data_IF_364679717132
#
_entry.id   IF_364679717132
#
_cell.length_a   1.000
_cell.length_b   1.000
_cell.length_c   1.000
_cell.angle_alpha   90.00
_cell.angle_beta   90.00
_cell.angle_gamma   90.00
#
_symmetry.space_group_name_H-M   'P 1'
#
loop_
_entity.id
_entity.type
_entity.pdbx_description
1 polymer ?
#
# COMPACT_ATOMS: atom_id res chain seq x y z
N UNK A 1 18.13 2.19 9.24
CA UNK A 1 16.48 1.03 8.91
C UNK A 1 16.18 2.28 7.30
N UNK A 2 15.89 1.63 6.36
CA UNK A 2 15.74 2.79 5.31
C UNK A 2 14.13 3.40 5.35
N UNK A 3 14.23 4.32 4.84
CA UNK A 3 12.87 5.48 4.67
C UNK A 3 12.04 4.40 3.83
N UNK A 4 10.50 4.65 4.06
CA UNK A 4 9.41 4.25 3.68
C UNK A 4 8.94 5.36 2.66
N UNK A 5 9.07 5.11 1.33
CA UNK A 5 7.84 6.33 -0.10
C UNK A 5 6.73 5.96 0.69
N UNK A 6 5.98 7.22 0.94
CA UNK A 6 4.46 7.37 1.12
C UNK A 6 3.93 8.49 0.19
N UNK A 7 2.80 8.38 -0.30
CA UNK A 7 2.19 9.43 -0.73
C UNK A 7 1.06 10.04 0.67
N UNK A 8 0.80 11.26 -0.14
CA UNK A 8 -0.15 11.76 1.55
C UNK A 8 -1.19 11.21 1.93
N UNK A 9 -1.79 10.76 0.88
CA UNK A 9 -3.34 9.90 1.02
C UNK A 9 -3.09 8.97 1.49
N UNK A 10 -1.74 7.81 1.29
CA UNK A 10 -1.40 7.03 1.62
C UNK A 10 -0.96 6.38 3.24
N UNK A 11 -0.10 7.85 3.66
CA UNK A 11 -0.14 8.10 5.37
C UNK A 11 -0.97 8.63 5.78
N UNK A 12 -2.23 9.01 5.35
CA UNK A 12 -3.34 9.65 6.10
C UNK A 12 -3.91 8.13 6.19
N UNK A 13 -4.21 7.17 5.45
CA UNK A 13 -5.18 5.91 5.36
C UNK A 13 -4.32 5.12 6.94
N UNK A 14 -3.15 5.16 6.44
CA UNK A 14 -2.14 4.42 8.31
C UNK A 14 -2.73 4.74 8.84
N UNK A 15 -2.69 6.13 9.39
CA UNK A 15 -2.84 6.93 10.55
C UNK A 15 -4.42 6.52 11.04
N UNK A 16 -5.13 6.60 10.26
CA UNK A 16 -6.66 6.11 10.44
C UNK A 16 -6.75 5.16 10.93
N UNK A 17 -5.97 3.94 10.34
CA UNK A 17 -6.11 2.42 10.39
C UNK A 17 -5.70 2.26 11.96
N UNK A 18 -4.77 3.30 12.47
CA UNK A 18 -3.97 2.95 13.52
C UNK A 18 -4.82 3.45 14.98
N UNK A 19 -5.37 4.90 14.29
CA UNK A 19 -6.22 5.02 15.33
C UNK A 19 -7.75 4.03 15.58
N UNK A 20 -8.21 3.71 14.69
CA UNK A 20 -9.34 2.78 14.57
C UNK A 20 -8.95 1.25 15.47
N UNK A 21 -7.86 1.21 15.41
CA UNK A 21 -7.22 0.32 16.20
C UNK A 21 -7.29 0.15 17.47
N UNK A 22 -6.33 1.29 17.98
CA UNK A 22 -6.14 1.78 19.02
C UNK A 22 -7.50 2.02 20.32
N UNK A 23 -8.73 2.91 18.99
CA UNK A 23 -9.28 3.38 20.02
C UNK A 23 -10.81 2.64 19.99
N UNK A 24 -10.84 1.76 18.87
CA UNK A 24 -12.00 1.08 18.50
C UNK A 24 -11.90 -0.53 18.97
N UNK A 25 -10.94 -0.99 17.98
CA UNK A 25 -10.39 -2.87 18.41
C UNK A 25 -10.09 -3.19 19.01
N UNK A 26 -8.90 -2.71 19.95
CA UNK A 26 -8.09 -2.79 20.71
C UNK A 26 -9.09 -2.40 22.58
N UNK A 27 -10.09 -1.55 22.88
CA UNK A 27 -10.79 -1.66 23.63
C UNK A 27 -11.80 -2.73 23.51
N UNK A 28 -12.56 -3.13 22.19
CA UNK A 28 -13.48 -4.37 22.06
C UNK A 28 -13.07 -6.05 22.09
N UNK A 29 -11.37 -5.94 22.09
CA UNK A 29 -11.10 -7.03 22.35
C UNK A 29 -10.70 -7.23 23.98
N UNK A 30 -10.45 -6.25 24.45
CA UNK A 30 -10.14 -6.17 25.57
C UNK A 30 -11.12 -6.98 26.47
N UNK A 31 -12.37 -6.43 26.24
CA UNK A 31 -14.21 -6.40 26.51
C UNK A 31 -14.24 -7.92 26.52
N UNK A 32 -13.84 -8.54 25.34
CA UNK A 32 -14.11 -9.63 24.54
C UNK A 32 -13.60 -10.49 25.79
N UNK A 33 -11.93 -10.46 25.73
CA UNK A 33 -11.47 -11.35 26.59
C UNK A 33 -11.88 -11.26 28.32
N UNK A 34 -12.50 -10.04 28.23
CA UNK A 34 -12.40 -10.40 29.97
C UNK A 34 -14.00 -11.11 30.16
N UNK A 35 -15.36 -10.78 28.82
CA UNK A 35 -16.45 -11.60 29.10
C UNK A 35 -15.66 -13.28 28.96
N UNK A 36 -15.09 -13.55 28.00
CA UNK A 36 -14.84 -14.86 27.49
C UNK A 36 -14.05 -15.37 29.23
N UNK A 37 -13.23 -14.54 30.21
CA UNK A 37 -12.89 -15.56 30.87
C UNK A 37 -14.25 -15.40 31.68
N UNK A 38 -14.74 -15.17 32.07
CA UNK A 38 -16.31 -15.42 32.67
C UNK A 38 -16.67 -16.59 32.82
N UNK A 39 -16.53 -17.27 31.69
CA UNK A 39 -16.88 -18.64 31.00
C UNK A 39 -16.60 -20.05 32.29
N UNK A 40 -15.05 -19.30 32.97
CA UNK A 40 -14.49 -20.16 33.74
C UNK A 40 -13.24 -20.79 32.92
N UNK A 41 -13.17 -22.45 32.42
CA UNK A 41 -11.93 -22.84 32.15
C UNK A 41 -11.20 -21.73 30.81
N UNK A 42 -9.75 -21.70 31.27
CA UNK A 42 -9.03 -20.72 30.31
C UNK A 42 -8.47 -21.94 29.09
N UNK A 43 -8.12 -23.45 29.48
CA UNK A 43 -7.30 -24.14 28.51
C UNK A 43 -8.59 -24.55 27.33
N UNK A 44 -9.76 -24.97 27.58
CA UNK A 44 -10.65 -25.64 26.68
C UNK A 44 -11.63 -24.34 26.35
N UNK A 45 -11.52 -23.28 26.22
CA UNK A 45 -12.23 -21.67 26.26
C UNK A 45 -12.31 -21.38 25.17
N UNK A 46 -12.54 -21.94 24.02
CA UNK A 46 -12.28 -21.74 22.37
C UNK A 46 -12.84 -20.21 22.62
N UNK A 47 -13.94 -19.42 23.26
CA UNK A 47 -13.42 -18.08 22.77
C UNK A 47 -12.87 -16.90 23.25
N UNK A 48 -12.20 -17.43 24.67
CA UNK A 48 -11.11 -16.84 25.08
C UNK A 48 -9.99 -16.97 24.19
N UNK A 49 -9.40 -18.14 23.53
CA UNK A 49 -8.36 -18.34 22.75
C UNK A 49 -8.50 -17.82 21.53
N UNK A 50 -9.63 -17.62 20.81
CA UNK A 50 -10.34 -16.71 19.75
C UNK A 50 -10.04 -15.47 19.88
N UNK A 51 -10.54 -15.02 21.14
CA UNK A 51 -10.03 -12.95 21.31
C UNK A 51 -8.22 -13.05 21.68
N UNK A 52 -7.74 -14.01 22.06
CA UNK A 52 -6.55 -13.85 22.33
C UNK A 52 -5.79 -13.82 20.74
N UNK A 53 -6.02 -14.75 20.03
CA UNK A 53 -5.64 -14.40 18.96
C UNK A 53 -5.70 -13.37 18.02
N UNK A 54 -6.85 -12.94 18.06
CA UNK A 54 -7.49 -11.77 17.28
C UNK A 54 -6.47 -10.11 17.81
N UNK A 55 -6.26 -10.85 19.66
CA UNK A 55 -5.32 -9.02 20.42
C UNK A 55 -4.09 -9.59 19.46
N UNK A 56 -3.51 -10.76 19.25
CA UNK A 56 -2.08 -10.63 19.00
C UNK A 56 -1.75 -10.02 17.25
N UNK A 57 -3.04 -10.74 16.63
CA UNK A 57 -2.96 -10.03 14.97
C UNK A 57 -3.15 -8.25 15.19
N UNK A 58 -4.34 -7.66 16.04
CA UNK A 58 -4.14 -6.49 16.20
C UNK A 58 -3.33 -5.15 16.53
N UNK A 59 -2.35 -6.24 17.54
CA UNK A 59 -1.28 -5.59 17.81
C UNK A 59 0.01 -5.65 17.02
N UNK A 60 -0.15 -6.98 16.69
CA UNK A 60 1.33 -6.57 15.47
C UNK A 60 1.22 -5.87 14.55
N UNK A 61 -0.46 -5.38 14.55
CA UNK A 61 -0.36 -4.80 12.63
C UNK A 61 -0.41 -3.03 13.52
N UNK A 62 -0.50 -2.87 14.70
CA UNK A 62 -0.56 -1.52 15.13
C UNK A 62 1.04 -1.30 15.64
N UNK A 63 1.71 -2.58 15.74
CA UNK A 63 3.49 -2.44 15.62
C UNK A 63 3.69 -2.30 14.41
N UNK A 64 3.28 -2.51 13.52
CA UNK A 64 3.75 -2.60 11.81
C UNK A 64 3.31 -0.86 11.57
N UNK A 65 2.18 -0.71 11.58
CA UNK A 65 2.34 0.77 10.97
C UNK A 65 2.78 1.66 12.01
N UNK A 66 2.90 1.67 13.21
CA UNK A 66 3.69 2.37 13.81
C UNK A 66 5.30 2.43 13.64
N UNK A 67 5.88 1.53 13.53
CA UNK A 67 7.09 1.34 12.47
C UNK A 67 7.38 1.85 11.46
N UNK A 68 6.14 1.43 10.56
CA UNK A 68 6.23 2.57 8.78
C UNK A 68 5.80 4.12 9.16
N UNK A 69 5.09 4.14 9.82
CA UNK A 69 5.15 6.01 10.07
C UNK A 69 6.67 6.29 10.52
N UNK A 70 6.96 6.17 11.59
CA UNK A 70 8.17 6.49 11.77
C UNK A 70 9.44 6.39 11.22
N UNK A 71 9.20 5.37 10.11
CA UNK A 71 10.39 5.35 8.50
C UNK A 71 9.46 5.80 7.20
N UNK A 72 8.76 6.68 7.76
CA UNK A 72 7.89 7.94 6.50
C UNK A 72 8.74 8.47 5.60
N UNK A 73 9.02 8.85 4.77
CA UNK A 73 9.41 9.98 3.79
C UNK A 73 7.90 10.04 2.81
N UNK A 74 7.40 10.92 3.40
CA UNK A 74 6.33 11.49 2.86
C UNK A 74 6.68 12.05 1.86
N UNK A 75 5.90 11.96 0.29
CA UNK A 75 6.39 12.74 -1.33
C UNK A 75 4.55 13.32 -1.55
N UNK A 76 4.92 14.47 -1.43
CA UNK A 76 3.53 14.98 -2.17
C UNK A 76 3.59 15.28 -3.27
N UNK A 77 3.31 14.20 -4.38
CA UNK A 77 3.42 14.40 -5.99
C UNK A 77 3.52 16.14 -6.21
N UNK A 78 2.27 16.54 -6.32
CA UNK A 78 2.17 18.00 -6.68
C UNK A 78 3.06 19.06 -6.44
N UNK A 79 3.71 18.95 -5.47
CA UNK A 79 5.12 19.30 -5.56
C UNK A 79 6.42 19.62 -5.79
N UNK A 80 6.26 17.99 -6.87
CA UNK A 80 6.88 17.68 -7.40
C UNK A 80 7.41 18.43 -8.38
N UNK A 81 8.90 18.41 -9.18
CA UNK A 81 9.19 19.05 -10.65
C UNK A 81 8.27 18.72 -11.34
N UNK A 82 7.66 19.00 -12.37
CA UNK A 82 7.05 18.28 -13.48
C UNK A 82 7.31 18.56 -14.70
N UNK A 83 8.39 17.72 -15.13
CA UNK A 83 9.30 17.08 -15.87
C UNK A 83 9.26 16.11 -17.26
N UNK A 84 7.74 15.52 -17.19
CA UNK A 84 7.22 14.60 -17.48
C UNK A 84 8.14 13.06 -16.92
N UNK A 85 9.37 12.81 -15.88
CA UNK A 85 9.58 11.73 -15.45
C UNK A 85 8.84 10.67 -14.74
N UNK A 86 8.48 9.88 -14.83
CA UNK A 86 8.04 8.59 -14.11
C UNK A 86 8.68 8.46 -12.26
N UNK A 87 8.15 9.33 -11.51
CA UNK A 87 8.68 9.13 -9.93
C UNK A 87 7.65 8.49 -9.44
N UNK A 88 7.94 8.43 -7.68
CA UNK A 88 6.87 7.98 -7.43
C UNK A 88 6.13 9.15 -6.93
N UNK A 89 4.64 8.26 -7.02
CA UNK A 89 3.38 9.31 -6.94
C UNK A 89 3.07 9.85 -7.58
N UNK A 90 3.39 9.57 -9.53
CA UNK A 90 2.87 10.01 -10.60
C UNK A 90 2.19 9.12 -11.27
N UNK A 91 0.69 9.24 -11.65
CA UNK A 91 -0.53 8.41 -12.48
C UNK A 91 0.47 8.82 -14.11
N UNK A 92 0.50 7.47 -14.70
CA UNK A 92 1.45 7.18 -15.77
C UNK A 92 0.33 6.72 -17.08
N UNK A 93 0.01 7.70 -17.70
CA UNK A 93 -0.61 6.85 -19.12
C UNK A 93 -0.10 6.14 -19.88
N UNK A 94 -0.32 4.32 -19.95
CA UNK A 94 0.15 3.39 -20.68
C UNK A 94 -0.59 3.38 -21.76
N UNK A 95 0.33 2.90 -23.27
CA UNK A 95 0.05 2.40 -24.26
C UNK A 95 0.21 0.94 -24.77
N UNK A 96 -0.51 -0.18 -24.38
CA UNK A 96 0.09 -1.48 -24.53
C UNK A 96 0.36 -1.85 -26.11
N UNK A 97 1.26 -1.65 -26.60
CA UNK A 97 1.25 -1.32 -28.05
C UNK A 97 1.45 -2.83 -28.22
N UNK A 98 1.10 -4.21 -28.05
CA UNK A 98 0.58 -5.49 -28.52
C UNK A 98 -0.50 -5.46 -28.69
N UNK A 99 -1.98 -5.00 -27.52
CA UNK A 99 -3.05 -4.55 -27.56
C UNK A 99 -3.86 -3.47 -28.16
N UNK A 100 -2.86 -2.66 -28.42
CA UNK A 100 -3.32 -1.31 -28.63
C UNK A 100 -4.22 -0.55 -27.96
N UNK A 101 -4.59 -0.86 -26.21
CA UNK A 101 -5.53 -0.64 -25.43
C UNK A 101 -4.48 0.49 -24.35
N UNK A 102 -4.93 1.33 -23.65
CA UNK A 102 -4.61 2.41 -22.86
C UNK A 102 -5.14 1.88 -21.67
N UNK A 103 -4.05 2.32 -20.63
CA UNK A 103 -3.97 1.97 -18.94
C UNK A 103 -3.67 3.33 -18.33
N UNK A 104 -4.19 3.90 -17.16
CA UNK A 104 -3.56 4.49 -16.28
C UNK A 104 -3.27 3.72 -15.01
N UNK A 105 -1.76 3.96 -14.19
CA UNK A 105 -1.73 3.78 -12.91
C UNK A 105 -0.79 4.26 -12.43
N UNK A 106 -1.19 4.68 -10.92
CA UNK A 106 -0.14 5.66 -10.04
C UNK A 106 0.72 4.65 -9.47
N UNK A 107 2.00 5.03 -9.19
CA UNK A 107 2.73 4.40 -8.66
C UNK A 107 3.05 5.23 -6.75
N UNK A 108 2.56 3.98 -6.12
CA UNK A 108 2.49 4.23 -4.62
C UNK A 108 3.34 3.35 -3.52
N UNK A 109 2.95 3.41 -2.62
CA UNK A 109 3.66 2.42 -1.37
C UNK A 109 3.34 1.19 -1.19
N UNK A 110 3.93 -0.35 -1.23
CA UNK A 110 2.88 -1.11 -0.83
C UNK A 110 1.59 -1.47 -0.09
N UNK A 111 1.87 -0.75 0.94
CA UNK A 111 0.46 -0.54 1.70
C UNK A 111 -0.58 0.13 1.37
N UNK A 112 -0.43 1.29 -0.05
CA UNK A 112 -1.78 1.80 -0.44
C UNK A 112 -2.08 1.10 -2.14
N UNK A 113 -1.25 0.02 -2.37
CA UNK A 113 -1.18 -0.61 -3.44
C UNK A 113 -2.81 -1.43 -3.72
N UNK A 114 -3.35 -0.89 -4.81
CA UNK A 114 -4.64 -1.76 -5.47
C UNK A 114 -4.33 -1.66 -6.86
N UNK A 115 -4.40 -2.91 -7.90
CA UNK A 115 -4.35 -2.67 -8.95
C UNK A 115 -5.52 -2.40 -9.26
N UNK A 116 -6.79 -2.82 -8.75
CA UNK A 116 -8.42 -2.70 -9.36
C UNK A 116 -8.22 -1.06 -9.58
N UNK A 117 -7.90 -0.16 -8.74
CA UNK A 117 -7.80 1.28 -8.09
C UNK A 117 -6.87 2.00 -8.86
N UNK A 118 -6.01 1.19 -10.01
CA UNK A 118 -4.76 1.30 -10.93
C UNK A 118 -4.04 2.38 -9.75
N UNK A 119 -3.90 1.61 -8.53
CA UNK A 119 -2.61 1.85 -8.14
C UNK A 119 -1.46 0.57 -7.89
N UNK A 120 -0.53 1.21 -8.17
CA UNK A 120 0.74 0.11 -8.24
C UNK A 120 1.84 0.35 -7.25
N UNK A 121 2.25 -1.18 -6.71
CA UNK A 121 3.69 -0.70 -5.66
C UNK A 121 5.14 -0.33 -6.27
N UNK A 122 5.85 0.56 -5.70
CA UNK A 122 6.82 1.41 -6.41
C UNK A 122 8.30 -0.24 -6.34
N UNK A 123 7.45 -1.52 -5.76
CA UNK A 123 8.56 -2.05 -6.18
C UNK A 123 7.65 -3.16 -7.02
N UNK A 124 7.11 -3.16 -7.25
CA UNK A 124 6.41 -4.11 -8.72
C UNK A 124 6.88 -4.14 -9.73
N UNK A 125 7.27 -5.17 -10.63
CA UNK A 125 7.73 -4.97 -11.69
C UNK A 125 7.70 -3.81 -12.90
N UNK A 126 6.44 -4.16 -12.94
CA UNK A 126 5.79 -2.94 -13.89
C UNK A 126 6.42 -1.31 -13.27
N UNK A 127 6.21 -0.98 -12.18
CA UNK A 127 7.08 0.32 -11.38
C UNK A 127 8.49 0.44 -11.62
N UNK A 128 9.22 -0.46 -11.62
CA UNK A 128 10.79 -1.01 -11.70
C UNK A 128 10.92 -0.67 -12.99
N UNK A 129 9.90 -0.87 -14.05
CA UNK A 129 10.31 -0.35 -15.45
C UNK A 129 10.10 0.92 -15.91
N UNK A 130 8.96 1.44 -15.02
CA UNK A 130 8.83 2.78 -15.25
C UNK A 130 9.40 4.15 -14.73
N UNK A 131 10.00 3.71 -13.32
CA UNK A 131 10.76 4.61 -12.50
C UNK A 131 11.48 5.24 -13.39
N UNK A 132 11.94 6.53 -13.73
CA UNK A 132 13.53 6.53 -13.83
C UNK A 132 13.20 7.06 -15.87
N UNK A 133 12.32 6.61 -16.57
CA UNK A 133 11.71 7.00 -18.00
C UNK A 133 10.92 8.21 -17.81
N UNK A 134 10.71 8.31 -18.78
CA UNK A 134 10.07 9.93 -19.04
C UNK A 134 8.60 9.59 -20.65
N UNK A 135 7.93 10.44 -20.53
CA UNK A 135 7.07 10.77 -21.12
C UNK A 135 7.73 10.46 -22.80
N UNK A 136 6.87 9.58 -24.13
CA UNK A 136 7.43 9.18 -24.69
C UNK A 136 8.38 8.19 -25.10
N UNK A 137 8.90 7.40 -24.14
CA UNK A 137 9.60 6.47 -23.79
C UNK A 137 8.55 5.22 -24.30
N UNK A 138 9.30 4.43 -24.38
CA UNK A 138 8.68 2.62 -24.67
C UNK A 138 9.37 1.88 -23.99
N UNK A 139 9.29 1.33 -22.78
CA UNK A 139 9.19 0.35 -21.95
C UNK A 139 9.06 -1.41 -22.01
N UNK A 140 9.94 -2.28 -22.06
CA UNK A 140 9.69 -3.51 -21.78
C UNK A 140 9.53 -3.86 -20.36
N UNK A 141 8.19 -4.59 -20.10
CA UNK A 141 7.75 -4.77 -18.57
C UNK A 141 7.64 -6.31 -18.76
N UNK A 142 8.50 -6.99 -17.84
CA UNK A 142 8.98 -9.28 -17.82
C UNK A 142 7.40 -8.96 -16.94
N UNK A 143 6.88 -9.91 -17.57
CA UNK A 143 5.68 -10.65 -16.86
C UNK A 143 6.04 -12.07 -16.97
N UNK A 144 4.93 -13.05 -16.24
CA UNK A 144 5.19 -14.59 -16.35
C UNK A 144 5.01 -14.89 -17.88
N UNK A 145 3.78 -14.32 -18.34
CA UNK A 145 3.53 -14.53 -20.03
C UNK A 145 3.83 -14.58 -21.03
N UNK A 146 4.77 -13.73 -20.51
CA UNK A 146 5.68 -12.90 -21.52
C UNK A 146 5.89 -11.43 -21.21
N UNK A 147 6.92 -10.68 -21.93
CA UNK A 147 7.36 -9.66 -22.18
C UNK A 147 6.10 -8.64 -22.88
N UNK A 148 5.67 -7.82 -21.75
CA UNK A 148 4.96 -6.87 -22.29
C UNK A 148 5.66 -5.28 -22.46
N UNK A 149 5.23 -4.52 -24.04
CA UNK A 149 5.60 -3.63 -24.12
C UNK A 149 5.02 -2.26 -24.04
N UNK A 150 5.11 -1.33 -23.76
CA UNK A 150 4.20 -0.31 -23.40
C UNK A 150 5.44 1.28 -23.59
N UNK A 151 4.26 1.82 -24.46
CA UNK A 151 4.43 3.50 -24.33
C UNK A 151 4.20 4.64 -23.40
N UNK A 152 5.22 5.35 -22.81
CA UNK A 152 4.60 6.00 -21.87
C UNK A 152 4.17 7.49 -22.37
N UNK A 153 2.30 7.51 -22.69
CA UNK A 153 1.63 8.70 -23.14
C UNK A 153 1.74 9.54 -22.84
N UNK A 154 1.89 9.33 -21.11
CA UNK A 154 1.63 11.01 -20.22
C UNK A 154 1.63 10.34 -18.68
N UNK A 155 2.34 11.69 -18.19
CA UNK A 155 2.91 11.58 -16.66
C UNK A 155 2.35 12.67 -15.85
N UNK A 156 1.48 12.37 -15.01
CA UNK A 156 0.59 13.63 -14.32
C UNK A 156 1.17 13.14 -12.94
N UNK A 157 1.18 14.68 -12.40
CA UNK A 157 1.92 15.10 -10.76
C UNK A 157 0.56 15.37 -10.15
N UNK A 158 -0.87 14.39 -9.96
CA UNK A 158 -1.70 14.86 -9.27
C UNK A 158 -2.34 13.65 -8.48
#
# INVERSE_FOLDING_TARGET
MDAIPMTVAGAKALEVELLRLKDVERPRIVSDIATAREHGDLKENAEYHAAKDEQGFFEGRIQEIESKLSRMQLINVTQLTQDGRCVFGTTITLLNLTENSKISYQIVGEDEADIELGKISCHSPIAKALIGNEEGDEVTVKAPKGDILYEIIEVQYI
#
